data_IF_054130436939
#
_entry.id   IF_054130436939
#
_cell.length_a   1.000
_cell.length_b   1.000
_cell.length_c   1.000
_cell.angle_alpha   90.00
_cell.angle_beta   90.00
_cell.angle_gamma   90.00
#
_symmetry.space_group_name_H-M   'P 1'
#
loop_
_entity.id
_entity.type
_entity.pdbx_description
1 polymer ?
#
# COMPACT_ATOMS: atom_id res chain seq x y z
N UNK A 1 -4.35 -7.57 -11.91
CA UNK A 1 -3.56 -9.45 -11.57
C UNK A 1 -5.02 -10.39 -11.29
N UNK A 2 -5.49 -11.56 -11.86
CA UNK A 2 -6.80 -12.05 -12.08
C UNK A 2 -6.28 -13.75 -11.22
N UNK A 3 -7.40 -14.22 -10.26
CA UNK A 3 -7.17 -15.31 -9.64
C UNK A 3 -6.35 -16.32 -9.83
N UNK A 4 -6.64 -16.45 -11.69
CA UNK A 4 -5.94 -17.64 -12.54
C UNK A 4 -4.75 -16.79 -12.40
N UNK A 5 -3.90 -15.73 -12.17
CA UNK A 5 -2.40 -15.79 -11.90
C UNK A 5 -2.04 -15.94 -10.96
N UNK A 6 -3.23 -15.95 -9.97
CA UNK A 6 -1.98 -16.60 -8.37
C UNK A 6 -1.97 -18.16 -8.49
N UNK A 7 -2.57 -18.52 -8.99
CA UNK A 7 -3.10 -20.20 -8.73
C UNK A 7 -2.09 -20.47 -9.67
N UNK A 8 -1.45 -20.14 -11.54
CA UNK A 8 0.00 -20.24 -12.03
C UNK A 8 0.87 -19.77 -11.66
N UNK A 9 1.09 -19.22 -10.49
CA UNK A 9 2.52 -18.74 -10.26
C UNK A 9 2.67 -20.05 -8.39
N UNK A 10 1.64 -20.07 -8.03
CA UNK A 10 1.48 -21.08 -7.35
C UNK A 10 1.97 -22.32 -7.23
N UNK A 11 1.53 -23.03 -8.14
CA UNK A 11 1.81 -24.72 -9.39
C UNK A 11 3.07 -24.29 -9.33
N UNK A 12 3.90 -23.17 -10.00
CA UNK A 12 4.94 -22.97 -10.50
C UNK A 12 5.98 -22.88 -9.78
N UNK A 13 5.93 -22.92 -8.32
CA UNK A 13 6.81 -22.09 -6.80
C UNK A 13 6.41 -23.43 -6.20
N UNK A 14 6.08 -24.63 -6.85
CA UNK A 14 6.13 -26.03 -5.76
C UNK A 14 7.42 -26.43 -6.43
N UNK A 15 8.14 -27.15 -5.88
CA UNK A 15 9.21 -27.90 -5.71
C UNK A 15 10.68 -27.30 -6.56
N UNK A 16 10.43 -25.67 -6.58
CA UNK A 16 11.93 -24.90 -6.92
C UNK A 16 13.21 -24.43 -5.35
N UNK A 17 14.04 -24.92 -5.77
CA UNK A 17 14.91 -24.32 -4.71
C UNK A 17 14.95 -23.10 -3.89
N UNK A 18 15.00 -22.57 -2.87
CA UNK A 18 15.41 -21.26 -2.70
C UNK A 18 15.65 -20.44 -3.53
N UNK A 19 16.83 -20.85 -4.04
CA UNK A 19 17.24 -19.76 -4.98
C UNK A 19 17.16 -19.35 -6.05
N UNK A 20 16.05 -20.51 -6.90
CA UNK A 20 15.30 -20.16 -8.01
C UNK A 20 14.39 -19.74 -7.75
N UNK A 21 13.61 -20.12 -6.31
CA UNK A 21 12.32 -18.87 -6.15
C UNK A 21 12.73 -17.22 -5.56
N UNK A 22 14.06 -16.86 -5.53
CA UNK A 22 14.43 -15.96 -5.52
C UNK A 22 14.24 -14.88 -6.40
N UNK A 23 15.15 -15.64 -7.64
CA UNK A 23 15.53 -15.55 -8.96
C UNK A 23 14.01 -15.02 -9.78
N UNK A 24 13.24 -15.96 -9.55
CA UNK A 24 11.59 -15.64 -10.07
C UNK A 24 11.34 -14.55 -9.62
N UNK A 25 11.33 -14.57 -8.39
CA UNK A 25 10.41 -13.05 -7.36
C UNK A 25 11.59 -11.46 -7.83
N UNK A 26 12.37 -12.06 -8.28
CA UNK A 26 13.30 -11.12 -8.55
C UNK A 26 13.47 -10.26 -10.12
N UNK A 27 12.65 -11.40 -10.98
CA UNK A 27 12.54 -11.30 -12.19
C UNK A 27 10.95 -10.67 -12.11
N UNK A 28 10.18 -11.04 -11.86
CA UNK A 28 9.05 -10.57 -11.60
C UNK A 28 8.63 -8.74 -11.13
N UNK A 29 9.10 -8.69 -10.08
CA UNK A 29 9.61 -7.56 -9.78
C UNK A 29 9.98 -6.46 -10.88
N UNK A 30 11.55 -7.07 -11.35
CA UNK A 30 11.80 -6.27 -12.78
C UNK A 30 11.12 -5.97 -13.79
N UNK A 31 10.14 -7.01 -14.08
CA UNK A 31 9.15 -6.65 -14.84
C UNK A 31 7.76 -6.32 -14.66
N UNK A 32 7.18 -6.19 -13.28
CA UNK A 32 6.47 -5.35 -12.90
C UNK A 32 6.92 -3.65 -13.15
N UNK A 33 8.44 -3.63 -12.84
CA UNK A 33 8.88 -2.10 -12.74
C UNK A 33 8.78 -2.04 -14.60
N UNK A 34 9.33 -2.89 -14.96
CA UNK A 34 9.38 -2.43 -16.45
C UNK A 34 8.11 -2.40 -17.15
N UNK A 35 7.02 -2.78 -16.58
CA UNK A 35 5.52 -2.95 -17.05
C UNK A 35 4.84 -1.47 -16.37
N UNK A 36 5.63 -1.24 -15.41
CA UNK A 36 5.17 0.23 -15.36
C UNK A 36 5.48 1.62 -16.20
N UNK A 37 6.75 1.00 -16.32
CA UNK A 37 7.62 2.28 -17.58
C UNK A 37 6.89 2.09 -18.68
N UNK A 38 5.95 0.96 -19.15
CA UNK A 38 5.11 0.85 -20.24
C UNK A 38 3.97 0.47 -20.16
N UNK A 39 3.55 1.55 -19.19
CA UNK A 39 2.00 1.80 -19.28
C UNK A 39 1.62 2.37 -20.65
N UNK A 40 0.14 1.55 -21.17
CA UNK A 40 -0.27 1.85 -22.40
C UNK A 40 -0.42 3.47 -22.03
N UNK A 41 0.22 4.26 -23.24
CA UNK A 41 -0.45 6.05 -23.42
C UNK A 41 -1.78 5.68 -23.53
N UNK A 42 -3.34 5.38 -22.70
CA UNK A 42 -4.43 6.24 -22.89
C UNK A 42 -3.88 7.76 -22.18
N UNK A 43 -4.76 8.48 -23.09
CA UNK A 43 -4.05 9.85 -22.42
C UNK A 43 -3.88 10.28 -21.43
N UNK A 44 -2.68 10.13 -20.29
CA UNK A 44 -2.40 10.53 -19.30
C UNK A 44 -3.42 11.40 -19.38
N UNK A 45 -4.74 12.06 -18.80
CA UNK A 45 -5.20 13.02 -18.38
C UNK A 45 -3.78 13.86 -17.88
N UNK A 46 -3.53 14.87 -18.17
CA UNK A 46 -2.13 15.70 -17.69
C UNK A 46 -3.05 16.04 -16.30
N UNK A 47 -3.01 15.37 -15.32
CA UNK A 47 -3.43 15.78 -14.23
C UNK A 47 -2.99 16.83 -13.49
N UNK A 48 -3.10 18.18 -13.98
CA UNK A 48 -2.85 19.82 -13.42
C UNK A 48 -2.51 19.01 -11.90
N UNK A 49 -1.41 19.83 -11.25
CA UNK A 49 -1.44 20.05 -10.08
C UNK A 49 -2.92 20.68 -9.74
N UNK A 50 -4.24 19.97 -9.40
CA UNK A 50 -5.08 20.99 -8.97
C UNK A 50 -4.56 21.14 -7.49
N UNK A 51 -5.34 22.81 -6.67
CA UNK A 51 -5.51 23.24 -5.36
C UNK A 51 -5.81 21.69 -4.74
N UNK A 52 -5.99 22.16 -3.16
CA UNK A 52 -6.30 21.44 -2.07
C UNK A 52 -8.06 21.85 -2.17
N UNK A 53 -8.34 23.07 -2.43
CA UNK A 53 -9.59 23.62 -2.24
C UNK A 53 -10.07 23.53 -3.86
N UNK A 54 -9.88 23.62 -5.04
CA UNK A 54 -10.41 22.92 -6.22
C UNK A 54 -10.71 21.14 -5.76
N UNK A 55 -9.60 21.05 -5.38
CA UNK A 55 -9.81 19.12 -5.49
C UNK A 55 -11.37 19.03 -4.38
N UNK A 56 -11.44 19.69 -3.24
CA UNK A 56 -12.51 19.66 -2.27
C UNK A 56 -13.64 20.20 -3.15
N UNK A 57 -13.68 21.43 -3.94
CA UNK A 57 -14.85 21.68 -4.87
C UNK A 57 -15.23 20.29 -6.06
N UNK A 58 -14.27 19.53 -6.33
CA UNK A 58 -14.57 18.99 -7.59
C UNK A 58 -15.07 17.42 -6.66
N UNK A 59 -14.78 17.09 -5.37
CA UNK A 59 -15.60 16.40 -4.39
C UNK A 59 -16.78 16.76 -4.42
N UNK A 60 -17.15 17.85 -3.99
CA UNK A 60 -18.65 18.13 -3.72
C UNK A 60 -19.75 18.24 -5.10
N UNK A 61 -19.44 18.81 -6.26
CA UNK A 61 -19.64 18.70 -7.79
C UNK A 61 -19.73 17.15 -8.60
N UNK A 62 -18.71 16.55 -7.77
CA UNK A 62 -18.88 15.00 -8.33
C UNK A 62 -20.66 14.44 -7.46
N UNK A 63 -20.80 14.77 -6.28
CA UNK A 63 -21.47 14.20 -5.39
C UNK A 63 -20.67 13.14 -4.99
N UNK A 64 -20.11 12.96 -4.95
CA UNK A 64 -18.99 11.66 -3.80
C UNK A 64 -18.73 12.31 -2.74
N UNK A 65 -18.60 13.74 -1.96
CA UNK A 65 -19.42 14.07 -0.90
C UNK A 65 -20.50 15.29 -0.94
N UNK A 66 -21.36 15.06 0.11
CA UNK A 66 -22.41 16.05 0.38
C UNK A 66 -21.91 17.32 0.62
N UNK A 67 -21.24 17.22 1.45
CA UNK A 67 -20.42 18.73 2.19
C UNK A 67 -18.96 17.66 2.96
N UNK A 68 -18.07 19.12 2.69
CA UNK A 68 -16.88 18.82 3.54
C UNK A 68 -17.10 18.39 5.07
N UNK A 69 -16.00 17.90 5.58
CA UNK A 69 -15.71 17.78 6.76
C UNK A 69 -15.48 18.63 7.78
N UNK A 70 -15.89 19.19 8.71
CA UNK A 70 -15.51 20.55 9.59
C UNK A 70 -14.25 19.89 10.28
N UNK A 71 -12.89 21.05 10.08
CA UNK A 71 -11.61 20.48 10.65
C UNK A 71 -12.08 20.11 12.25
N UNK A 72 -11.90 19.59 12.66
CA UNK A 72 -11.41 19.03 14.16
C UNK A 72 -10.80 20.11 14.80
N UNK A 73 -11.25 20.63 16.02
CA UNK A 73 -11.16 21.27 16.65
C UNK A 73 -9.67 20.90 17.51
N UNK A 74 -8.40 21.15 16.88
CA UNK A 74 -6.90 20.91 17.70
C UNK A 74 -7.17 20.93 19.44
N UNK A 75 -8.07 22.37 19.97
CA UNK A 75 -8.33 21.89 21.13
C UNK A 75 -9.08 20.72 21.93
N UNK A 76 -10.05 20.05 21.15
CA UNK A 76 -10.48 19.27 21.64
C UNK A 76 -10.40 18.02 21.22
N UNK A 77 -8.69 17.77 20.45
CA UNK A 77 -8.36 16.39 20.03
C UNK A 77 -8.27 15.75 21.90
N UNK A 78 -8.40 14.38 22.24
CA UNK A 78 -7.99 14.05 23.36
C UNK A 78 -6.15 13.73 23.35
N UNK A 79 -5.62 14.19 24.27
CA UNK A 79 -4.28 13.84 24.48
C UNK A 79 -3.98 12.47 23.96
N UNK A 80 -2.50 11.85 23.48
CA UNK A 80 -1.72 11.05 22.92
C UNK A 80 -1.99 10.38 24.26
N UNK A 81 -2.79 9.08 24.48
CA UNK A 81 -2.67 7.81 25.62
C UNK A 81 -1.39 6.82 25.28
N UNK A 82 -0.79 6.36 25.97
CA UNK A 82 -0.11 5.02 25.19
C UNK A 82 -1.13 3.79 25.62
N UNK A 83 -1.50 3.15 24.67
CA UNK A 83 -2.12 1.37 25.13
C UNK A 83 -0.94 0.41 25.91
N UNK A 84 -0.97 0.04 27.07
CA UNK A 84 -0.43 -1.18 27.59
C UNK A 84 -0.98 -1.97 27.34
N UNK A 85 0.04 -2.87 26.58
CA UNK A 85 -0.26 -3.74 25.47
C UNK A 85 0.45 -5.53 26.86
N UNK A 86 -0.50 -6.51 26.68
CA UNK A 86 0.22 -7.68 27.99
C UNK A 86 0.88 -8.68 26.61
N UNK A 87 1.99 -8.91 27.37
CA UNK A 87 3.17 -10.04 26.83
C UNK A 87 4.77 -9.27 27.12
N UNK A 88 5.41 -10.42 26.98
CA UNK A 88 6.82 -9.64 26.70
C UNK A 88 6.93 -8.21 25.81
N UNK A 89 7.99 -7.95 26.15
CA UNK A 89 8.98 -6.94 25.53
C UNK A 89 9.35 -7.63 24.50
N UNK A 90 9.18 -6.91 22.97
CA UNK A 90 9.84 -7.48 21.66
C UNK A 90 11.57 -7.91 22.05
N UNK A 91 11.82 -6.50 23.11
CA UNK A 91 13.33 -6.52 23.53
C UNK A 91 14.14 -8.01 24.40
N UNK A 92 13.09 -8.33 24.38
CA UNK A 92 12.91 -9.96 25.17
C UNK A 92 12.77 -11.06 24.63
N UNK A 93 11.88 -10.69 23.59
CA UNK A 93 11.75 -11.49 22.55
C UNK A 93 12.84 -11.97 21.49
N UNK A 94 13.52 -10.79 21.30
CA UNK A 94 14.94 -11.02 19.99
C UNK A 94 16.02 -11.56 21.05
N UNK A 95 16.34 -11.22 22.44
CA UNK A 95 17.60 -11.50 22.97
C UNK A 95 17.33 -13.10 23.08
N UNK A 96 15.93 -13.74 23.44
CA UNK A 96 15.75 -15.44 23.23
C UNK A 96 15.87 -16.13 22.05
N UNK A 97 16.02 -15.24 21.37
CA UNK A 97 15.77 -15.99 19.72
C UNK A 97 17.24 -16.04 18.77
N UNK A 98 18.28 -15.37 19.42
CA UNK A 98 19.41 -15.29 19.26
C UNK A 98 20.66 -16.11 20.12
N UNK A 99 20.05 -16.95 21.13
CA UNK A 99 21.03 -17.40 21.87
C UNK A 99 21.13 -19.29 21.78
#
# INVERSE_FOLDING_TARGET
MTDQQWETIERSLIGLSHQDRLELVERLVHELRAGTASGNQSPATRVRPMSEEEFKQQLLKSGLMSSLPIPADPASRPDFQPITTVGESLSETIIRERR
#
